data_IF_648665911393
#
_entry.id   IF_648665911393
#
_cell.length_a   1.000
_cell.length_b   1.000
_cell.length_c   1.000
_cell.angle_alpha   90.00
_cell.angle_beta   90.00
_cell.angle_gamma   90.00
#
_symmetry.space_group_name_H-M   'P 1'
#
loop_
_entity.id
_entity.type
_entity.pdbx_description
1 polymer ?
#
# COMPACT_ATOMS: atom_id res chain seq x y z
N UNK A 1 -5.80 18.25 -6.88
CA UNK A 1 -5.52 17.61 -5.81
C UNK A 1 -5.04 18.88 -4.61
N UNK A 2 -5.66 19.65 -5.19
CA UNK A 2 -5.12 20.99 -4.20
C UNK A 2 -4.97 21.13 -2.81
N UNK A 3 -6.44 20.69 -2.16
CA UNK A 3 -6.75 20.19 -0.84
C UNK A 3 -5.69 19.14 0.18
N UNK A 4 -5.08 18.01 -0.15
CA UNK A 4 -4.80 17.25 0.15
C UNK A 4 -3.19 17.28 0.83
N UNK A 5 -2.70 18.81 0.18
CA UNK A 5 -1.26 19.56 0.96
C UNK A 5 -1.52 20.50 2.21
N UNK A 6 -2.27 20.70 2.18
CA UNK A 6 -3.03 21.44 3.49
C UNK A 6 -3.71 21.13 4.26
N UNK A 7 -4.71 20.02 4.19
CA UNK A 7 -4.76 19.34 5.52
C UNK A 7 -3.78 18.16 6.27
N UNK A 8 -2.84 17.99 5.09
CA UNK A 8 -1.67 17.47 5.89
C UNK A 8 -0.36 18.30 6.35
N UNK A 9 -0.63 19.50 5.94
CA UNK A 9 0.57 20.46 6.78
C UNK A 9 -0.18 21.01 7.87
N UNK A 10 -1.84 20.95 8.19
CA UNK A 10 -2.27 22.02 9.00
C UNK A 10 -2.55 20.40 10.17
N UNK A 11 -1.89 18.92 10.16
CA UNK A 11 -2.08 17.85 11.00
C UNK A 11 -3.45 17.98 11.43
N UNK A 12 -4.01 17.91 10.47
CA UNK A 12 -5.88 17.77 10.72
C UNK A 12 -5.71 15.80 10.21
N UNK A 13 -6.37 15.00 10.73
CA UNK A 13 -6.19 13.98 10.66
C UNK A 13 -7.68 13.07 10.08
N UNK A 14 -7.62 13.68 9.11
CA UNK A 14 -8.40 13.42 7.97
C UNK A 14 -8.85 11.91 7.46
N UNK A 15 -9.48 11.19 7.36
CA UNK A 15 -9.60 10.01 6.65
C UNK A 15 -10.83 10.03 4.85
N UNK A 16 -9.60 9.55 4.29
CA UNK A 16 -10.52 9.69 3.23
C UNK A 16 -10.57 8.03 2.71
N UNK A 17 -11.58 7.38 2.47
CA UNK A 17 -11.86 6.24 1.58
C UNK A 17 -11.53 6.13 0.63
N UNK A 18 -10.85 5.88 -0.37
CA UNK A 18 -11.09 5.50 -2.37
C UNK A 18 -11.17 4.30 -2.30
N UNK A 19 -12.01 3.84 -2.91
CA UNK A 19 -12.54 2.91 -3.75
C UNK A 19 -11.80 3.21 -5.34
N UNK A 20 -10.64 2.40 -5.51
CA UNK A 20 -9.99 2.99 -6.72
C UNK A 20 -10.62 3.18 -8.17
N UNK A 21 -10.45 3.96 -9.17
CA UNK A 21 -10.81 4.18 -10.31
C UNK A 21 -9.95 4.87 -11.50
N UNK A 22 -10.39 4.23 -12.59
CA UNK A 22 -9.46 4.62 -13.75
C UNK A 22 -9.78 5.91 -13.62
N UNK A 23 -8.87 6.83 -14.23
CA UNK A 23 -8.78 8.20 -14.69
C UNK A 23 -9.01 8.45 -15.95
N UNK A 24 -10.20 9.67 -16.24
CA UNK A 24 -10.40 9.53 -18.04
C UNK A 24 -9.32 10.19 -18.14
N UNK A 25 -9.26 9.83 -19.50
CA UNK A 25 -9.70 9.79 -20.80
C UNK A 25 -10.26 8.52 -21.25
N UNK A 26 -11.37 7.74 -21.94
CA UNK A 26 -12.23 8.52 -22.31
C UNK A 26 -13.30 8.50 -21.09
N UNK A 27 -13.07 8.03 -20.04
CA UNK A 27 -13.63 7.94 -18.52
C UNK A 27 -13.98 6.21 -18.60
N UNK A 28 -13.98 5.91 -17.66
CA UNK A 28 -13.59 4.29 -17.65
C UNK A 28 -14.41 3.81 -15.92
N UNK A 29 -15.00 2.78 -15.53
CA UNK A 29 -15.91 2.50 -14.65
C UNK A 29 -14.65 1.45 -13.79
N UNK A 30 -13.68 0.89 -14.15
CA UNK A 30 -12.71 -0.41 -13.72
C UNK A 30 -11.86 0.79 -12.98
N UNK A 31 -11.02 -0.04 -11.67
CA UNK A 31 -10.40 0.25 -11.06
C UNK A 31 -8.85 0.35 -11.56
N UNK A 32 -7.88 1.16 -10.98
CA UNK A 32 -6.79 1.17 -11.01
C UNK A 32 -6.09 2.18 -10.04
N UNK A 33 -5.29 1.83 -9.31
CA UNK A 33 -4.70 2.36 -8.48
C UNK A 33 -3.87 3.53 -8.24
N UNK A 34 -3.99 3.90 -10.11
CA UNK A 34 -3.82 5.13 -10.66
C UNK A 34 -4.05 6.75 -10.13
N UNK A 35 -5.02 6.71 -9.31
CA UNK A 35 -6.11 8.00 -8.99
C UNK A 35 -5.36 8.07 -7.45
N UNK A 36 -5.44 7.04 -6.93
CA UNK A 36 -4.78 7.20 -5.21
C UNK A 36 -3.33 7.11 -5.30
N UNK A 37 -2.52 6.80 -6.55
CA UNK A 37 -1.06 6.56 -6.20
C UNK A 37 -0.32 8.19 -6.93
N UNK A 38 -1.35 8.71 -7.58
CA UNK A 38 -1.18 10.35 -7.13
C UNK A 38 -1.06 11.02 -6.94
N UNK A 39 -1.50 10.71 -4.77
CA UNK A 39 -1.80 11.13 -3.92
C UNK A 39 -0.18 11.04 -2.78
N UNK A 40 0.40 9.89 -3.41
CA UNK A 40 2.27 9.77 -2.96
C UNK A 40 2.45 10.40 -2.32
N UNK A 41 2.72 11.71 -2.38
CA UNK A 41 3.50 12.65 -2.18
C UNK A 41 3.11 13.85 -1.15
N UNK A 42 1.10 13.84 -1.07
CA UNK A 42 0.81 14.79 -0.11
C UNK A 42 1.09 14.43 1.41
N UNK A 43 2.30 13.41 2.10
CA UNK A 43 2.64 13.02 3.37
C UNK A 43 0.79 13.23 4.18
N UNK A 44 0.42 11.66 3.34
CA UNK A 44 -0.45 10.77 4.44
C UNK A 44 -0.28 9.38 4.63
N UNK A 45 -0.71 9.03 5.31
CA UNK A 45 -0.65 7.43 5.70
C UNK A 45 -1.59 6.60 4.53
N UNK A 46 -1.31 5.83 3.56
CA UNK A 46 -1.83 5.32 2.89
C UNK A 46 -1.70 3.95 2.66
N UNK A 47 -2.38 3.36 2.36
CA UNK A 47 -2.62 1.28 1.85
C UNK A 47 -3.42 1.00 1.98
N UNK A 48 -3.52 -0.04 1.11
CA UNK A 48 -4.61 -0.74 0.37
C UNK A 48 -5.38 -1.83 1.23
N UNK A 49 -7.05 -2.10 1.59
CA UNK A 49 -7.02 -3.01 1.95
C UNK A 49 -7.73 -4.39 0.89
N UNK A 50 -7.41 -5.42 1.22
CA UNK A 50 -7.31 -6.70 -0.12
C UNK A 50 -9.24 -7.46 0.28
N UNK A 51 -9.51 -7.42 1.13
CA UNK A 51 -10.76 -7.62 1.38
C UNK A 51 -11.76 -6.97 1.95
N UNK A 52 -13.18 -7.26 2.19
CA UNK A 52 -14.36 -6.61 2.39
C UNK A 52 -13.66 -5.84 3.95
N UNK A 53 -13.35 -7.23 4.64
CA UNK A 53 -13.25 -7.42 6.28
C UNK A 53 -11.90 -6.47 6.81
N UNK A 54 -10.80 -6.82 5.71
CA UNK A 54 -9.35 -5.48 6.07
C UNK A 54 -9.81 -3.71 5.90
N UNK A 55 -11.26 -3.70 5.01
CA UNK A 55 -11.07 -2.65 4.74
C UNK A 55 -12.13 -1.34 5.51
N UNK A 56 -12.89 -2.85 6.70
CA UNK A 56 -13.52 -2.32 7.75
C UNK A 56 -12.30 -2.30 8.92
N UNK A 57 -11.77 -3.01 9.38
CA UNK A 57 -10.33 -2.48 9.90
C UNK A 57 -9.29 -1.94 9.74
N UNK A 58 -9.12 -1.70 8.29
CA UNK A 58 -8.32 -0.52 7.85
C UNK A 58 -8.59 0.49 8.33
N UNK A 59 -10.11 0.66 8.26
CA UNK A 59 -10.79 1.84 8.98
C UNK A 59 -10.76 2.72 10.11
N UNK A 60 -10.68 1.66 11.15
CA UNK A 60 -10.13 2.02 12.42
C UNK A 60 -8.70 2.17 13.00
N UNK A 61 -7.81 1.04 12.06
CA UNK A 61 -6.71 1.24 12.12
C UNK A 61 -6.22 2.78 11.99
N UNK A 62 -6.33 3.55 10.71
CA UNK A 62 -5.92 4.50 10.45
C UNK A 62 -6.94 5.64 10.86
N UNK A 63 -8.25 5.86 11.82
CA UNK A 63 -8.58 6.49 12.45
C UNK A 63 -7.36 6.66 14.15
N UNK A 64 -6.95 5.28 14.78
CA UNK A 64 -6.20 5.29 15.78
C UNK A 64 -4.63 5.70 15.48
N UNK A 65 -4.15 5.60 14.27
CA UNK A 65 -2.51 5.97 13.99
C UNK A 65 -2.91 7.31 13.51
N UNK A 66 -3.46 7.64 12.28
CA UNK A 66 -3.37 9.27 12.47
C UNK A 66 -3.92 10.42 13.49
N UNK A 67 -4.88 10.11 14.38
CA UNK A 67 -5.46 10.98 15.69
C UNK A 67 -4.15 10.92 16.23
N UNK A 68 -3.46 9.80 16.44
CA UNK A 68 -2.27 10.11 17.65
C UNK A 68 -2.40 10.92 18.02
N UNK A 69 -1.87 11.22 18.98
CA UNK A 69 -1.14 12.84 19.22
C UNK A 69 0.25 13.08 19.15
N UNK A 70 0.73 11.70 18.81
CA UNK A 70 2.30 11.75 18.45
C UNK A 70 2.19 12.19 16.37
N UNK A 71 1.48 11.75 16.09
CA UNK A 71 1.59 11.49 14.27
C UNK A 71 0.12 12.83 14.14
N UNK A 72 -1.14 12.82 14.73
CA UNK A 72 -1.58 14.06 13.93
C UNK A 72 -1.82 14.39 12.50
N UNK A 73 -2.19 13.10 11.49
CA UNK A 73 -1.69 12.74 9.89
C UNK A 73 -2.98 12.33 9.38
N UNK A 74 -3.57 12.64 8.01
CA UNK A 74 -4.45 12.36 7.41
C UNK A 74 -3.92 11.03 6.95
N UNK A 75 -5.39 10.46 6.14
CA UNK A 75 -5.16 8.71 5.65
C UNK A 75 -5.87 8.63 4.89
N UNK A 76 -5.65 7.93 3.74
CA UNK A 76 -5.97 6.98 2.54
C UNK A 76 -6.54 6.03 2.99
N UNK A 77 -7.55 5.55 3.72
CA UNK A 77 -8.10 3.76 3.68
C UNK A 77 -8.61 3.75 2.13
N UNK A 78 -7.55 2.96 1.23
CA UNK A 78 -7.80 2.39 -0.26
C UNK A 78 -8.36 1.39 -0.53
N UNK A 79 -9.07 0.90 -1.70
CA UNK A 79 -9.51 -0.41 -1.44
C UNK A 79 -10.13 -0.59 -2.96
N UNK A 80 -9.55 -1.73 -3.97
CA UNK A 80 -9.64 -1.83 -5.37
C UNK A 80 -11.36 -1.52 -5.40
N UNK A 81 -11.78 -0.86 -6.72
CA UNK A 81 -12.67 -0.57 -6.70
C UNK A 81 -13.16 -2.05 -7.60
N UNK A 82 -15.05 -1.71 -7.23
CA UNK A 82 -15.65 -3.11 -7.56
C UNK A 82 -14.87 -4.40 -6.54
N UNK A 83 -13.55 -4.81 -6.89
CA UNK A 83 -13.12 -5.84 -6.08
C UNK A 83 -13.02 -5.97 -4.51
N UNK A 84 -13.10 -5.15 -3.85
CA UNK A 84 -13.35 -4.79 -2.54
C UNK A 84 -14.67 -4.40 -2.15
N UNK A 85 -15.05 -3.26 -3.04
CA UNK A 85 -16.19 -2.32 -2.64
C UNK A 85 -17.24 -2.95 -3.39
N UNK A 86 -17.59 -4.13 -3.92
CA UNK A 86 -19.12 -4.42 -4.44
C UNK A 86 -19.10 -5.97 -4.32
N UNK A 87 -18.12 -6.29 -4.12
CA UNK A 87 -18.18 -8.02 -4.18
C UNK A 87 -18.33 -8.51 -2.71
N UNK A 88 -19.25 -9.37 -2.56
CA UNK A 88 -19.42 -9.34 -1.05
C UNK A 88 -18.02 -10.77 -0.43
N UNK A 89 -18.43 -10.04 0.88
CA UNK A 89 -17.14 -11.19 1.73
C UNK A 89 -17.66 -11.51 3.03
N UNK A 90 -17.64 -12.15 3.79
CA UNK A 90 -17.66 -12.31 5.44
C UNK A 90 -16.98 -11.54 5.99
N UNK A 91 -17.85 -10.71 6.60
CA UNK A 91 -17.52 -9.62 7.75
C UNK A 91 -17.45 -9.77 9.49
N UNK A 92 -17.00 -9.74 10.03
CA UNK A 92 -16.89 -9.69 11.50
C UNK A 92 -17.16 -8.45 12.07
N UNK A 93 -18.28 -7.51 12.35
CA UNK A 93 -18.61 -6.24 12.55
C UNK A 93 -18.62 -6.30 14.17
N UNK A 94 -17.07 -5.40 14.34
CA UNK A 94 -17.03 -5.37 15.65
C UNK A 94 -18.47 -4.79 16.23
N UNK A 95 -18.29 -4.75 17.56
CA UNK A 95 -19.26 -4.23 18.99
C UNK A 95 -18.72 -2.87 19.20
N UNK A 96 -19.50 -2.04 19.76
CA UNK A 96 -19.25 -0.91 19.89
C UNK A 96 -18.24 -0.70 21.47
N UNK A 97 -18.20 -1.18 21.97
CA UNK A 97 -17.75 -1.49 22.74
C UNK A 97 -16.19 -1.75 22.62
N UNK A 98 -16.43 -2.72 21.57
CA UNK A 98 -14.78 -2.81 21.35
C UNK A 98 -13.97 -1.33 20.68
N UNK A 99 -14.75 -0.74 20.10
CA UNK A 99 -14.13 0.14 19.41
C UNK A 99 -13.98 1.21 19.83
N UNK A 100 -14.75 1.80 21.59
CA UNK A 100 -14.59 2.40 22.40
C UNK A 100 -13.22 2.37 23.12
N UNK A 101 -12.58 0.98 23.42
CA UNK A 101 -11.37 0.48 24.15
C UNK A 101 -10.32 0.89 23.16
N UNK A 102 -10.70 0.87 21.48
CA UNK A 102 -9.22 0.75 20.74
C UNK A 102 -8.79 2.26 20.00
N UNK A 103 -10.54 2.73 20.18
CA UNK A 103 -10.11 4.29 19.31
C UNK A 103 -10.83 5.43 19.97
N UNK A 104 -9.93 6.15 21.24
CA UNK A 104 -9.99 7.31 22.24
C UNK A 104 -10.41 8.48 21.35
N UNK A 105 -11.43 9.24 21.69
CA UNK A 105 -12.03 10.51 21.18
C UNK A 105 -10.68 11.21 20.24
N UNK A 106 -11.01 11.67 19.73
CA UNK A 106 -10.30 13.21 18.67
C UNK A 106 -9.79 14.19 19.64
N UNK A 107 -8.59 14.17 19.79
CA UNK A 107 -8.37 15.60 20.40
C UNK A 107 -6.95 16.18 19.89
N UNK A 108 -7.31 17.33 18.53
CA UNK A 108 -5.35 18.15 18.75
C UNK A 108 -5.17 19.20 19.29
N UNK A 109 -4.15 19.62 18.71
CA UNK A 109 -3.50 20.46 19.25
C UNK A 109 -3.54 22.08 19.20
N UNK A 110 -4.52 21.85 17.88
CA UNK A 110 -5.44 23.56 17.65
C UNK A 110 -6.86 23.18 17.55
N UNK A 111 -7.64 23.64 17.47
CA UNK A 111 -9.13 23.86 17.22
C UNK A 111 -9.72 25.69 17.24
N UNK A 112 -10.50 25.47 16.29
CA UNK A 112 -11.03 26.69 16.11
C UNK A 112 -12.00 26.69 16.84
N UNK A 113 -11.79 27.25 18.57
CA UNK A 113 -12.74 28.04 19.64
C UNK A 113 -12.67 29.17 19.95
N UNK A 114 -14.13 29.83 19.80
CA UNK A 114 -14.07 31.38 20.29
C UNK A 114 -13.64 31.46 21.57
N UNK A 115 -13.90 30.59 22.83
CA UNK A 115 -13.35 30.38 24.20
C UNK A 115 -11.88 30.58 24.16
N UNK A 116 -11.08 30.14 23.18
CA UNK A 116 -9.27 29.56 23.11
C UNK A 116 -8.85 30.22 21.63
N UNK A 117 -9.00 31.38 21.19
CA UNK A 117 -8.60 31.86 20.35
C UNK A 117 -7.53 31.37 19.59
N UNK A 118 -7.52 30.72 18.58
CA UNK A 118 -5.93 30.53 17.54
C UNK A 118 -5.38 31.04 15.96
N UNK A 119 -4.74 31.24 15.60
CA UNK A 119 -4.34 31.20 13.89
C UNK A 119 -3.46 30.51 13.48
N UNK A 120 -4.38 29.61 12.85
CA UNK A 120 -3.89 28.34 11.72
C UNK A 120 -3.74 28.95 10.63
N UNK A 121 -2.97 28.02 9.85
CA UNK A 121 -2.06 28.64 8.79
C UNK A 121 -1.73 29.82 8.42
N UNK A 122 -0.96 30.32 9.49
CA UNK A 122 -0.66 32.08 8.98
C UNK A 122 0.40 32.17 7.87
N UNK A 123 0.41 33.05 7.32
CA UNK A 123 1.47 32.69 5.85
C UNK A 123 2.78 33.19 6.95
N UNK A 124 3.93 32.24 6.56
CA UNK A 124 5.28 32.47 7.19
C UNK A 124 5.93 32.89 6.30
N UNK A 125 7.39 33.13 6.99
CA UNK A 125 8.60 34.04 6.69
C UNK A 125 9.23 32.80 5.80
N UNK A 126 10.14 33.17 4.52
CA UNK A 126 11.03 31.89 3.69
C UNK A 126 11.74 31.16 4.88
N UNK A 127 12.56 31.60 5.61
CA UNK A 127 13.41 31.39 6.24
C UNK A 127 12.80 30.20 7.41
N UNK A 128 11.73 30.22 7.68
CA UNK A 128 10.41 29.14 8.06
C UNK A 128 10.26 28.00 7.72
N UNK A 129 10.31 28.25 6.12
CA UNK A 129 9.65 26.84 5.24
C UNK A 129 10.80 25.80 5.17
N UNK A 130 12.03 25.31 5.50
CA UNK A 130 12.37 24.68 5.68
C UNK A 130 12.32 23.54 7.03
N UNK A 131 12.43 24.20 8.40
CA UNK A 131 11.69 23.66 9.73
C UNK A 131 10.05 23.32 9.97
N UNK A 132 9.59 24.32 8.65
CA UNK A 132 8.13 23.03 9.09
C UNK A 132 7.95 21.91 8.18
N UNK A 133 8.57 21.93 6.63
CA UNK A 133 8.60 20.85 6.07
C UNK A 133 9.21 19.87 7.00
N UNK A 134 10.41 19.83 7.76
CA UNK A 134 11.02 19.40 8.52
C UNK A 134 10.43 18.54 9.31
N UNK A 135 9.79 18.73 10.02
CA UNK A 135 8.76 19.02 10.80
C UNK A 135 7.49 17.85 10.71
N UNK A 136 6.73 18.51 9.49
CA UNK A 136 5.88 17.44 8.79
C UNK A 136 6.58 15.83 8.72
N UNK A 137 7.94 15.74 7.59
CA UNK A 137 8.77 14.67 7.40
C UNK A 137 9.04 13.81 8.92
N UNK A 138 9.28 14.76 9.98
CA UNK A 138 9.46 13.75 11.30
C UNK A 138 8.10 13.09 11.74
N UNK A 139 6.92 13.73 11.46
CA UNK A 139 5.93 13.57 11.65
C UNK A 139 5.45 12.25 10.82
N UNK A 140 6.07 12.24 10.11
CA UNK A 140 5.99 10.70 8.63
C UNK A 140 6.66 9.53 9.39
N UNK A 141 8.10 10.30 9.58
CA UNK A 141 8.95 9.25 10.00
C UNK A 141 8.21 8.43 11.58
N UNK A 142 7.36 9.22 12.31
CA UNK A 142 6.86 8.93 13.21
C UNK A 142 6.05 7.79 13.68
N UNK A 143 5.23 8.08 12.60
CA UNK A 143 4.18 7.15 12.01
C UNK A 143 4.40 5.43 12.54
N UNK A 144 5.42 5.26 12.27
CA UNK A 144 6.37 3.76 11.99
C UNK A 144 6.21 3.36 13.90
N UNK A 145 6.45 4.64 14.35
CA UNK A 145 6.11 3.83 16.09
C UNK A 145 5.35 4.00 16.84
N UNK A 146 4.32 3.81 15.68
CA UNK A 146 2.59 4.02 16.35
C UNK A 146 1.84 2.87 15.62
N UNK A 147 2.47 2.46 15.21
CA UNK A 147 2.00 1.25 13.71
C UNK A 147 1.54 0.40 14.44
N UNK A 148 2.79 -0.55 14.92
CA UNK A 148 3.33 -1.87 15.66
C UNK A 148 2.17 -1.69 16.87
N UNK A 149 1.94 -0.44 17.85
CA UNK A 149 0.95 -0.57 18.68
C UNK A 149 -0.03 -0.89 18.41
N UNK A 150 -0.61 -0.05 17.27
CA UNK A 150 -2.06 -0.12 16.91
C UNK A 150 -2.46 -1.20 16.14
N UNK A 151 -1.65 -2.14 15.64
CA UNK A 151 -1.69 -3.38 15.32
C UNK A 151 -1.91 -4.61 16.32
N UNK A 152 -1.20 -3.77 17.05
CA UNK A 152 -0.84 -5.27 18.69
C UNK A 152 -2.33 -5.31 19.19
N UNK A 153 -2.59 -3.75 19.70
CA UNK A 153 -3.80 -3.58 20.33
C UNK A 153 -4.85 -3.62 19.67
N UNK A 154 -4.97 -4.09 17.92
CA UNK A 154 -6.39 -4.47 17.07
C UNK A 154 -6.51 -6.16 17.44
N UNK A 155 -5.42 -6.92 17.58
CA UNK A 155 -4.92 -7.81 17.54
C UNK A 155 -5.24 -8.38 18.96
N UNK A 156 -5.46 -7.74 20.14
CA UNK A 156 -5.49 -7.71 21.78
C UNK A 156 -7.29 -7.88 21.45
N UNK A 157 -7.76 -6.94 20.97
CA UNK A 157 -9.16 -6.38 21.04
C UNK A 157 -10.66 -7.02 20.13
N UNK A 158 -9.84 -7.04 19.14
CA UNK A 158 -10.54 -7.74 17.57
C UNK A 158 -10.32 -9.23 17.35
N UNK A 159 -8.82 -9.90 18.00
CA UNK A 159 -8.94 -11.23 17.65
C UNK A 159 -7.99 -11.49 15.98
N UNK A 160 -8.05 -10.49 15.61
CA UNK A 160 -7.27 -10.53 14.07
C UNK A 160 -6.12 -9.38 13.92
N UNK A 161 -5.38 -10.45 13.91
CA UNK A 161 -3.82 -10.28 13.79
C UNK A 161 -3.12 -9.83 12.26
N UNK A 162 -2.89 -8.29 12.01
CA UNK A 162 -2.15 -8.37 10.65
C UNK A 162 -0.63 -8.29 10.95
N UNK A 163 0.45 -7.87 9.73
CA UNK A 163 1.52 -7.34 9.69
C UNK A 163 1.40 -6.03 9.24
N UNK A 164 1.93 -5.40 9.80
CA UNK A 164 2.07 -3.90 9.68
C UNK A 164 2.31 -3.32 8.24
N UNK A 165 3.09 -3.87 7.34
CA UNK A 165 3.36 -3.69 6.79
C UNK A 165 3.77 -4.71 4.96
N UNK A 166 3.03 -5.96 5.24
CA UNK A 166 3.62 -6.78 4.67
C UNK A 166 2.97 -8.14 4.43
N UNK A 167 2.20 -8.59 4.32
CA UNK A 167 1.34 -9.87 4.37
C UNK A 167 2.01 -10.97 3.37
N UNK A 168 3.10 -11.86 4.02
CA UNK A 168 3.79 -13.18 3.31
C UNK A 168 2.61 -14.45 2.82
N UNK A 169 2.68 -14.99 1.99
CA UNK A 169 1.98 -15.98 2.04
C UNK A 169 2.59 -17.20 0.87
N UNK A 170 3.02 -17.89 1.54
CA UNK A 170 3.83 -19.37 0.73
C UNK A 170 5.48 -18.78 0.47
N UNK A 171 6.42 -17.97 1.03
CA UNK A 171 7.36 -17.32 0.92
C UNK A 171 8.36 -18.03 1.39
N UNK A 172 7.84 -19.47 2.69
CA UNK A 172 9.15 -19.91 3.07
C UNK A 172 9.81 -21.47 1.99
N UNK A 173 11.07 -21.08 1.41
CA UNK A 173 11.56 -21.87 0.85
C UNK A 173 11.03 -21.82 -0.79
N UNK A 174 10.62 -20.24 -1.24
CA UNK A 174 10.40 -19.59 -2.41
C UNK A 174 11.48 -19.43 -3.35
N UNK A 175 11.91 -19.26 -4.35
CA UNK A 175 12.91 -18.84 -5.32
C UNK A 175 12.68 -17.46 -5.72
N UNK A 176 11.51 -17.56 -6.13
CA UNK A 176 10.66 -16.36 -6.74
C UNK A 176 9.25 -15.78 -6.11
N UNK A 177 9.19 -15.02 -5.65
CA UNK A 177 7.95 -13.91 -5.70
C UNK A 177 7.15 -12.79 -6.30
N UNK A 178 6.01 -13.26 -5.98
CA UNK A 178 5.24 -12.10 -7.08
C UNK A 178 4.87 -10.70 -5.51
N UNK A 179 5.47 -9.32 -6.26
CA UNK A 179 4.69 -8.57 -4.96
C UNK A 179 4.06 -7.34 -5.75
N UNK A 180 3.16 -7.25 -4.78
CA UNK A 180 1.65 -6.87 -4.89
C UNK A 180 0.90 -5.98 -4.19
N UNK A 181 -0.05 -5.27 -3.94
CA UNK A 181 -1.18 -4.73 -3.21
C UNK A 181 -2.50 -4.84 -3.65
N UNK A 182 -3.73 -4.41 -2.82
CA UNK A 182 -4.69 -4.52 -2.94
C UNK A 182 -5.51 -6.19 -3.66
N UNK A 183 -6.67 -6.15 -3.73
CA UNK A 183 -7.51 -7.26 -4.01
C UNK A 183 -6.77 -8.16 -5.08
N UNK A 184 -6.20 -8.07 -6.07
CA UNK A 184 -5.66 -9.00 -6.84
C UNK A 184 -4.49 -9.74 -6.21
N UNK A 185 -3.92 -9.40 -5.03
CA UNK A 185 -3.15 -10.27 -4.24
C UNK A 185 -3.89 -11.59 -3.75
N UNK A 186 -5.16 -11.70 -3.68
CA UNK A 186 -5.85 -12.75 -3.38
C UNK A 186 -5.84 -13.72 -4.62
N UNK A 187 -6.04 -12.68 -5.36
CA UNK A 187 -6.12 -14.48 -7.08
C UNK A 187 -4.08 -14.75 -6.75
N UNK A 188 -3.35 -13.78 -6.88
CA UNK A 188 -1.94 -14.38 -6.74
C UNK A 188 -1.63 -15.10 -5.76
N UNK A 189 -2.35 -15.54 -4.44
CA UNK A 189 -2.06 -16.04 -3.44
C UNK A 189 -2.93 -17.47 -3.85
N UNK A 190 -3.70 -17.82 -4.85
CA UNK A 190 -4.72 -18.77 -5.24
C UNK A 190 -3.61 -19.60 -5.88
N UNK A 191 -3.18 -18.38 -7.13
CA UNK A 191 -2.29 -19.11 -8.22
C UNK A 191 -0.62 -19.44 -7.48
N UNK A 192 -0.50 -19.36 -6.44
CA UNK A 192 1.15 -19.45 -6.13
C UNK A 192 0.89 -20.69 -5.03
N UNK A 193 -0.74 -21.19 -4.44
CA UNK A 193 -0.82 -22.37 -3.92
C UNK A 193 -1.21 -23.21 -4.65
N UNK A 194 -1.52 -23.29 -5.82
CA UNK A 194 -1.85 -24.09 -7.00
C UNK A 194 -0.24 -24.54 -7.46
N UNK A 195 0.64 -23.37 -7.91
CA UNK A 195 1.92 -23.47 -8.13
C UNK A 195 2.65 -24.67 -7.59
N UNK A 196 2.22 -24.26 -6.23
CA UNK A 196 3.39 -24.93 -5.30
C UNK A 196 2.47 -26.67 -4.83
N UNK A 197 1.64 -26.82 -4.97
CA UNK A 197 1.33 -27.96 -5.24
C UNK A 197 1.58 -28.82 -6.10
N UNK A 198 2.49 -28.24 -7.61
CA UNK A 198 2.64 -28.93 -8.36
C UNK A 198 4.12 -28.73 -8.80
N UNK A 199 5.04 -28.57 -7.19
CA UNK A 199 6.31 -28.78 -6.82
C UNK A 199 7.02 -26.81 -6.76
N UNK A 200 6.42 -26.11 -7.52
CA UNK A 200 7.21 -24.65 -7.58
C UNK A 200 7.10 -24.16 -7.01
N UNK A 201 8.42 -23.95 -6.50
CA UNK A 201 9.07 -22.57 -5.13
C UNK A 201 8.39 -21.28 -5.20
N UNK A 202 6.99 -20.83 -5.07
CA UNK A 202 6.72 -19.56 -5.54
C UNK A 202 5.89 -19.22 -4.42
N UNK A 203 5.48 -17.84 -4.10
CA UNK A 203 5.35 -17.43 -3.05
C UNK A 203 4.75 -15.96 -3.33
N UNK A 204 4.05 -15.07 -2.59
CA UNK A 204 3.31 -13.89 -2.48
C UNK A 204 3.76 -13.02 -1.60
N UNK A 205 4.25 -11.32 -1.47
CA UNK A 205 4.39 -10.66 -0.76
C UNK A 205 3.35 -9.51 -1.15
N UNK A 206 2.51 -9.34 -0.25
CA UNK A 206 1.25 -7.81 -0.33
C UNK A 206 1.72 -7.29 0.52
N UNK A 207 1.80 -5.84 -0.39
CA UNK A 207 1.92 -4.74 0.75
C UNK A 207 0.52 -4.29 1.08
N UNK A 208 1.05 -4.13 2.65
CA UNK A 208 -0.19 -3.48 3.59
C UNK A 208 -0.28 -1.99 2.92
N UNK A 209 1.05 -1.20 4.03
CA UNK A 209 1.19 -0.08 3.69
C UNK A 209 2.47 0.79 2.87
N UNK A 210 1.62 1.20 2.18
CA UNK A 210 2.46 2.24 0.77
C UNK A 210 3.06 3.25 1.21
N UNK A 211 2.39 4.24 2.23
CA UNK A 211 2.98 5.50 2.96
C UNK A 211 2.54 4.95 4.48
N UNK A 212 3.84 5.52 5.29
CA UNK A 212 4.95 6.22 4.89
C UNK A 212 5.51 4.45 3.89
N UNK A 213 6.70 4.61 3.52
CA UNK A 213 6.72 3.52 2.32
C UNK A 213 7.46 2.56 3.36
N UNK A 214 7.54 1.40 3.42
CA UNK A 214 8.16 0.48 4.37
C UNK A 214 9.78 -0.32 3.63
N UNK A 215 10.57 0.65 3.29
CA UNK A 215 11.69 0.44 2.85
C UNK A 215 12.54 -0.83 3.33
N UNK A 216 13.02 -0.53 4.84
CA UNK A 216 13.52 -1.87 5.35
C UNK A 216 13.28 -2.56 5.39
N UNK A 217 11.59 -2.48 5.98
CA UNK A 217 10.49 -4.25 5.97
C UNK A 217 10.89 -4.81 4.19
N UNK A 218 10.31 -4.01 3.21
CA UNK A 218 10.84 -4.69 2.03
C UNK A 218 11.54 -5.44 1.54
N UNK A 219 12.94 -4.21 2.04
CA UNK A 219 14.22 -5.18 1.53
C UNK A 219 14.28 -6.37 2.26
N UNK A 220 14.17 -6.48 3.73
CA UNK A 220 14.19 -7.79 4.63
C UNK A 220 13.15 -8.94 3.75
N UNK A 221 11.92 -8.37 3.65
CA UNK A 221 11.55 -9.57 2.99
C UNK A 221 11.67 -10.11 1.58
N UNK A 222 12.26 -9.27 0.85
CA UNK A 222 12.60 -9.33 -0.46
C UNK A 222 14.27 -9.82 -0.61
N UNK A 223 15.04 -9.56 -0.20
CA UNK A 223 16.31 -9.55 -0.38
C UNK A 223 16.66 -11.07 -0.19
N UNK A 224 15.71 -12.27 0.16
CA UNK A 224 16.16 -13.91 -0.18
C UNK A 224 15.43 -14.31 -1.00
N UNK A 225 14.72 -13.79 -2.24
CA UNK A 225 14.56 -14.56 -3.02
C UNK A 225 15.45 -14.43 -4.65
N UNK A 226 15.17 -15.19 -5.36
CA UNK A 226 16.12 -15.10 -6.21
C UNK A 226 15.63 -13.89 -7.21
N UNK A 227 13.94 -13.80 -7.95
CA UNK A 227 13.46 -13.39 -8.65
C UNK A 227 12.22 -12.56 -7.59
N UNK A 228 11.95 -11.01 -8.20
CA UNK A 228 10.77 -10.98 -8.10
C UNK A 228 10.33 -10.15 -8.67
N UNK A 229 8.70 -10.69 -9.06
CA UNK A 229 8.49 -10.10 -10.00
C UNK A 229 6.94 -9.10 -9.29
N UNK A 230 7.43 -7.66 -9.33
CA UNK A 230 6.65 -6.66 -9.16
C UNK A 230 5.34 -6.18 -10.27
N UNK A 231 4.23 -6.48 -9.28
CA UNK A 231 2.48 -6.26 -10.70
C UNK A 231 2.28 -4.41 -9.88
N UNK A 232 1.87 -3.93 -10.92
CA UNK A 232 1.34 -2.70 -10.34
C UNK A 232 0.22 -2.68 -11.41
N UNK A 233 -0.81 -2.88 -10.43
CA UNK A 233 -2.27 -2.15 -11.03
C UNK A 233 -2.36 -0.52 -10.92
N UNK A 234 -1.66 0.31 -12.02
CA UNK A 234 -1.64 1.38 -12.39
C UNK A 234 -0.84 1.95 -14.15
N UNK A 235 -1.48 2.66 -14.04
CA UNK A 235 -0.56 3.43 -15.56
C UNK A 235 0.20 4.57 -14.89
N UNK A 236 1.76 4.61 -14.83
CA UNK A 236 2.57 5.28 -14.47
C UNK A 236 3.26 6.08 -15.40
N UNK A 237 2.71 6.75 -16.29
CA UNK A 237 3.52 7.25 -17.76
C UNK A 237 4.71 7.77 -17.70
N UNK A 238 5.62 7.21 -18.00
CA UNK A 238 7.02 8.18 -18.57
C UNK A 238 7.64 7.64 -17.21
N UNK A 239 7.36 6.83 -16.37
CA UNK A 239 8.28 6.20 -14.90
C UNK A 239 9.35 5.51 -15.41
N UNK A 240 10.67 5.74 -14.63
CA UNK A 240 11.77 4.74 -14.46
C UNK A 240 11.06 3.00 -14.83
N UNK A 241 12.22 2.77 -15.23
CA UNK A 241 11.63 0.92 -15.50
C UNK A 241 10.58 0.53 -16.32
N UNK A 242 9.96 1.64 -16.99
CA UNK A 242 8.85 1.69 -17.73
C UNK A 242 7.47 0.39 -17.74
N UNK A 243 7.17 0.67 -15.49
CA UNK A 243 6.12 -0.25 -15.45
C UNK A 243 5.32 0.64 -14.79
N UNK A 244 5.12 0.68 -12.75
CA UNK A 244 4.72 1.25 -12.08
C UNK A 244 5.87 1.32 -11.20
N UNK A 245 5.04 2.61 -10.05
CA UNK A 245 5.36 3.36 -9.11
C UNK A 245 5.97 1.63 -8.07
N UNK A 246 5.46 1.29 -7.55
CA UNK A 246 5.83 -0.12 -6.67
C UNK A 246 7.35 -0.46 -7.43
N UNK A 247 7.46 -1.03 -8.40
CA UNK A 247 8.51 -1.37 -8.91
C UNK A 247 9.24 -0.32 -8.48
N UNK A 248 9.44 1.03 -9.13
CA UNK A 248 10.30 1.96 -8.71
C UNK A 248 10.86 1.33 -7.12
N UNK A 249 9.79 1.87 -6.27
CA UNK A 249 10.21 2.11 -4.89
C UNK A 249 10.84 0.45 -4.62
N UNK A 250 9.98 -0.75 -4.96
CA UNK A 250 10.81 -1.86 -4.64
C UNK A 250 12.31 -1.85 -5.14
N UNK A 251 13.12 -1.56 -6.13
CA UNK A 251 14.13 -1.46 -6.82
C UNK A 251 15.04 -0.77 -5.96
N UNK A 252 14.44 0.97 -5.46
CA UNK A 252 15.06 1.50 -4.34
C UNK A 252 15.12 1.13 -2.86
N UNK A 253 14.15 0.08 -2.50
CA UNK A 253 14.53 -0.61 -1.31
C UNK A 253 15.64 -1.41 -1.41
N UNK A 254 15.57 -2.15 -2.37
CA UNK A 254 16.64 -3.35 -2.77
C UNK A 254 18.08 -3.09 -3.29
N UNK A 255 18.19 -1.61 -3.63
CA UNK A 255 19.61 -0.92 -4.34
C UNK A 255 20.77 -1.23 -3.24
N UNK A 256 20.76 -1.13 -1.96
CA UNK A 256 21.72 -1.82 -1.29
C UNK A 256 21.68 -2.86 -0.77
N UNK A 257 21.27 -3.67 -1.47
CA UNK A 257 21.20 -5.14 -1.03
C UNK A 257 23.05 -5.79 -1.66
N UNK A 258 23.40 -6.44 -0.55
CA UNK A 258 24.74 -7.42 -1.04
C UNK A 258 24.58 -7.74 -2.16
N UNK A 259 23.48 -8.74 -2.44
CA UNK A 259 23.01 -9.85 -3.62
C UNK A 259 22.39 -8.93 -4.46
N UNK A 260 22.67 -8.91 -5.97
CA UNK A 260 21.80 -8.26 -6.73
C UNK A 260 20.60 -9.28 -6.98
N UNK A 261 19.56 -8.80 -6.73
CA UNK A 261 18.34 -9.73 -6.40
C UNK A 261 17.09 -9.34 -7.65
N UNK A 262 17.14 -10.13 -8.72
CA UNK A 262 16.23 -9.74 -10.11
C UNK A 262 15.13 -9.38 -9.65
N UNK A 263 14.86 -7.92 -10.52
CA UNK A 263 13.25 -7.70 -10.15
C UNK A 263 12.52 -7.36 -11.15
N UNK A 264 11.45 -7.76 -12.05
CA UNK A 264 10.75 -7.54 -13.17
C UNK A 264 9.36 -7.11 -12.84
N UNK A 265 8.81 -5.97 -13.64
CA UNK A 265 7.45 -5.34 -13.64
C UNK A 265 6.49 -6.27 -14.70
N UNK A 266 5.34 -5.70 -13.87
CA UNK A 266 4.34 -6.85 -14.26
C UNK A 266 3.19 -5.71 -14.24
N UNK A 267 2.56 -4.84 -15.37
CA UNK A 267 1.53 -3.78 -15.64
C UNK A 267 0.07 -4.77 -15.98
N UNK A 268 -0.47 -4.52 -14.91
CA UNK A 268 -1.67 -5.29 -15.32
C UNK A 268 -3.47 -5.13 -14.69
N UNK A 269 -3.89 -5.26 -15.25
CA UNK A 269 -5.49 -5.15 -14.70
C UNK A 269 -5.97 -3.87 -15.27
N UNK A 270 -5.22 -3.14 -16.04
CA UNK A 270 -5.87 -1.59 -17.21
C UNK A 270 -7.11 -1.37 -17.18
N UNK A 271 -7.39 -0.34 -16.99
CA UNK A 271 -9.13 -0.13 -16.90
C UNK A 271 -9.92 -0.84 -16.63
N UNK A 272 -9.58 -1.53 -15.05
CA UNK A 272 -10.16 -2.52 -14.03
C UNK A 272 -10.32 -3.98 -14.90
N UNK A 273 -9.56 -3.99 -16.09
CA UNK A 273 -9.57 -5.43 -16.21
C UNK A 273 -9.39 -6.38 -14.51
N UNK A 274 -9.91 -7.57 -14.79
CA UNK A 274 -9.09 -8.46 -13.73
C UNK A 274 -7.43 -8.98 -14.17
N UNK A 275 -7.12 -9.26 -13.41
CA UNK A 275 -5.62 -9.68 -13.77
C UNK A 275 -6.08 -11.37 -13.23
N UNK A 276 -6.53 -12.30 -14.32
CA UNK A 276 -6.62 -13.50 -14.80
C UNK A 276 -5.71 -14.46 -13.89
N UNK A 277 -6.12 -15.65 -13.24
CA UNK A 277 -4.91 -16.25 -12.97
C UNK A 277 -4.26 -17.00 -13.40
N UNK A 278 -4.56 -16.76 -15.20
CA UNK A 278 -4.03 -17.09 -16.72
C UNK A 278 -2.87 -16.24 -16.46
N UNK A 279 -2.90 -14.90 -16.27
CA UNK A 279 -2.14 -13.97 -16.28
C UNK A 279 -0.96 -14.14 -15.07
N UNK A 280 -1.37 -14.73 -13.89
CA UNK A 280 -0.40 -14.85 -12.71
C UNK A 280 0.18 -16.13 -12.90
N UNK A 281 -0.34 -16.68 -13.77
CA UNK A 281 0.69 -18.46 -14.09
C UNK A 281 1.57 -18.25 -15.03
N UNK A 282 1.25 -17.02 -16.12
CA UNK A 282 2.51 -16.27 -17.11
C UNK A 282 3.75 -15.17 -16.51
N UNK A 283 3.15 -14.85 -15.48
CA UNK A 283 3.90 -13.97 -14.55
C UNK A 283 4.97 -14.72 -14.12
N UNK A 284 4.67 -16.14 -13.12
CA UNK A 284 5.46 -16.88 -12.93
C UNK A 284 6.48 -18.05 -13.23
N UNK A 285 5.92 -18.44 -14.49
CA UNK A 285 6.73 -18.78 -15.96
C UNK A 285 7.53 -17.49 -16.10
N UNK A 286 7.55 -16.60 -16.61
CA UNK A 286 8.51 -15.18 -16.97
C UNK A 286 9.60 -15.36 -15.96
N UNK A 287 9.09 -14.83 -14.57
CA UNK A 287 10.06 -15.33 -13.45
C UNK A 287 10.95 -16.95 -13.14
N UNK A 288 10.41 -17.66 -13.86
CA UNK A 288 11.11 -18.98 -14.07
C UNK A 288 12.01 -19.09 -14.54
N UNK A 289 11.82 -18.19 -15.76
CA UNK A 289 12.83 -18.18 -17.13
C UNK A 289 14.13 -17.49 -16.61
N UNK A 290 13.69 -16.17 -15.76
CA UNK A 290 14.57 -15.39 -15.55
C UNK A 290 15.29 -16.11 -13.73
N UNK A 291 15.08 -17.12 -13.20
CA UNK A 291 15.83 -17.77 -12.18
C UNK A 291 16.59 -18.70 -12.95
N UNK A 292 16.24 -19.50 -14.03
CA UNK A 292 17.08 -20.68 -15.06
C UNK A 292 18.17 -19.47 -15.44
N UNK A 293 17.96 -18.27 -16.33
CA UNK A 293 19.03 -17.69 -17.45
C UNK A 293 20.09 -16.90 -16.36
N UNK A 294 19.24 -16.16 -14.56
CA UNK A 294 19.97 -15.67 -14.22
C UNK A 294 19.76 -14.24 -14.31
N UNK A 295 18.65 -13.95 -15.54
CA UNK A 295 18.59 -12.45 -15.73
C UNK A 295 16.94 -12.43 -16.80
N UNK A 296 16.74 -11.18 -16.24
CA UNK A 296 14.90 -11.19 -17.00
C UNK A 296 15.29 -10.76 -18.49
N UNK A 297 14.87 -10.93 -19.28
CA UNK A 297 14.62 -10.57 -21.17
C UNK A 297 13.94 -8.82 -21.03
N UNK A 298 13.08 -8.72 -20.69
CA UNK A 298 12.51 -7.44 -20.27
C UNK A 298 12.80 -6.85 -18.95
N UNK A 299 12.68 -5.51 -18.47
CA UNK A 299 12.48 -4.89 -17.23
C UNK A 299 10.89 -5.19 -16.97
N UNK A 300 10.17 -4.89 -17.64
CA UNK A 300 8.51 -4.80 -17.95
C UNK A 300 7.94 -5.52 -18.47
N UNK A 301 6.77 -5.75 -18.30
CA UNK A 301 5.40 -6.23 -19.63
C UNK A 301 4.50 -5.74 -18.61
N UNK A 302 3.51 -5.27 -20.31
CA UNK A 302 2.08 -4.89 -20.14
C UNK A 302 1.27 -5.66 -20.80
N UNK A 303 0.57 -6.52 -19.82
CA UNK A 303 -0.34 -7.18 -19.58
C UNK A 303 -1.75 -7.09 -20.11
N UNK A 304 -2.45 -7.35 -21.42
CA UNK A 304 -1.28 -9.13 -22.12
C UNK A 304 -1.10 -8.59 -23.08
N UNK A 305 -0.74 -7.37 -23.56
CA UNK A 305 -0.41 -7.48 -25.03
C UNK A 305 1.43 -7.81 -25.03
N UNK A 306 2.26 -7.50 -24.15
CA UNK A 306 3.79 -7.97 -23.99
C UNK A 306 3.89 -9.60 -23.27
N UNK A 307 2.83 -10.39 -22.93
CA UNK A 307 3.23 -11.79 -22.63
C UNK A 307 3.89 -12.52 -23.90
#
# INVERSE_FOLDING_TARGET
>A
MEVYSPISGERLPLQMAIADRTLDPPGDFGSEHTDALCCRDQGWIQGWASTPQEALDLSLIYYRIGEDPRVLLPQFACQDGYFVSHILGEVDVPSQEQVDVFLPPYKNRHVLDTENPVIIGPQMEPEMGPGTQYQRHMAIEGVRNVFDEAYDEFADIFGRRYDPWLEEYMTDGAERVIFIQGGHAETAKNVAKHLRNLGEKVGVVRLRTLRPFPTEQVREALSRFKVVGVVDNSVNFGISCGAGVLLTEVRAALYNNDEKIETIGFVAGLGGSMITQDEFYKMYSIMKDAVDTGKSKKQSYWLPFEL
#
